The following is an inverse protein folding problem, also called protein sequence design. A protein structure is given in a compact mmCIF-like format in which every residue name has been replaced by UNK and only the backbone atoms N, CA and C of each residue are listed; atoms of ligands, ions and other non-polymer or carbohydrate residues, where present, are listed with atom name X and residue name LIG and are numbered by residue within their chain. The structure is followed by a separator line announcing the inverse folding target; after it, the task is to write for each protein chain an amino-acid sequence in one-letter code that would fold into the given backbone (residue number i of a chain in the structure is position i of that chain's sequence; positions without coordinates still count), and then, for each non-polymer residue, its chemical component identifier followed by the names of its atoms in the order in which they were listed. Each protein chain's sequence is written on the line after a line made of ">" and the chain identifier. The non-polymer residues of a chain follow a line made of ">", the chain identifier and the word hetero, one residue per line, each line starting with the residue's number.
data_IF_124250186584
#
_entry.id   IF_124250186584
#
_cell.length_a   1.000
_cell.length_b   1.000
_cell.length_c   1.000
_cell.angle_alpha   90.00
_cell.angle_beta   90.00
_cell.angle_gamma   90.00
#
_symmetry.space_group_name_H-M   'P 1'
#
loop_
_entity.id
_entity.type
_entity.pdbx_description
1 polymer ?
#
# COMPACT_ATOMS: atom_id res chain seq x y z
N UNK A 1 13.00 -3.14 -7.38
CA UNK A 1 12.09 -4.39 -7.04
C UNK A 1 10.67 -4.05 -8.16
N UNK A 2 10.51 -5.60 -8.86
CA UNK A 2 9.42 -5.53 -10.35
C UNK A 2 8.32 -5.24 -9.59
N UNK A 3 8.00 -3.62 -9.96
CA UNK A 3 7.05 -2.72 -9.46
C UNK A 3 5.79 -2.81 -10.26
N UNK A 4 5.74 -3.41 -11.83
CA UNK A 4 4.55 -4.16 -12.46
C UNK A 4 3.99 -5.49 -11.37
N UNK A 5 4.76 -6.40 -11.28
CA UNK A 5 3.92 -7.21 -10.52
C UNK A 5 3.68 -6.92 -8.50
N UNK A 6 4.67 -6.12 -8.11
CA UNK A 6 4.19 -5.69 -6.86
C UNK A 6 3.10 -4.89 -6.60
N UNK A 7 2.21 -4.31 -7.99
CA UNK A 7 1.64 -3.71 -8.27
C UNK A 7 0.28 -4.81 -8.22
N UNK A 8 0.38 -5.64 -9.53
CA UNK A 8 -0.75 -6.49 -9.01
C UNK A 8 -1.04 -7.27 -7.95
N UNK A 9 0.16 -7.59 -7.12
CA UNK A 9 -0.09 -8.90 -5.78
C UNK A 9 -1.08 -7.68 -5.53
N UNK A 10 -0.30 -6.46 -5.00
CA UNK A 10 -1.32 -5.62 -4.13
C UNK A 10 -2.82 -5.55 -4.20
N UNK A 11 -3.29 -5.26 -5.73
CA UNK A 11 -3.96 -5.03 -6.30
C UNK A 11 -5.01 -6.31 -5.60
N UNK A 12 -4.85 -7.73 -5.87
CA UNK A 12 -5.47 -8.57 -5.06
C UNK A 12 -5.73 -8.42 -4.23
N UNK A 13 -4.70 -7.94 -3.01
CA UNK A 13 -5.00 -7.71 -1.69
C UNK A 13 -6.07 -6.84 -1.35
N UNK A 14 -6.55 -5.83 -2.50
CA UNK A 14 -7.48 -4.56 -2.08
C UNK A 14 -8.21 -4.39 -2.81
N UNK A 15 -8.76 -5.62 -3.73
CA UNK A 15 -9.67 -6.06 -4.37
C UNK A 15 -9.97 -4.56 -5.18
N UNK A 16 -9.16 -4.86 -6.49
CA UNK A 16 -9.65 -3.64 -7.76
C UNK A 16 -10.36 -2.50 -7.29
N UNK A 17 -9.94 -1.59 -6.33
CA UNK A 17 -10.40 0.03 -6.43
C UNK A 17 -9.35 0.74 -7.55
N UNK A 18 -9.28 0.48 -8.68
CA UNK A 18 -9.14 1.65 -9.87
C UNK A 18 -7.75 1.42 -9.72
N UNK A 19 -7.02 1.12 -9.68
CA UNK A 19 -5.72 1.49 -10.33
C UNK A 19 -5.26 1.50 -11.39
N UNK A 20 -5.83 2.13 -12.18
CA UNK A 20 -5.17 2.18 -13.88
C UNK A 20 -3.75 2.41 -13.55
N UNK A 21 -3.15 1.07 -14.24
CA UNK A 21 -1.70 1.73 -14.51
C UNK A 21 -1.43 2.13 -15.50
N UNK A 22 -0.95 3.55 -15.93
CA UNK A 22 -0.14 3.95 -16.76
C UNK A 22 1.05 3.68 -17.43
N UNK A 23 0.97 3.14 -18.37
CA UNK A 23 2.69 2.29 -18.74
C UNK A 23 3.49 3.19 -18.13
N UNK A 24 5.05 2.36 -17.63
CA UNK A 24 6.29 2.70 -17.07
C UNK A 24 6.23 3.81 -15.85
N UNK A 25 4.41 3.30 -15.08
CA UNK A 25 4.28 4.62 -13.91
C UNK A 25 3.77 3.38 -12.73
N UNK A 26 3.85 2.47 -12.94
CA UNK A 26 3.78 0.95 -11.47
C UNK A 26 4.28 1.47 -10.46
N UNK A 27 5.43 1.84 -10.39
CA UNK A 27 5.91 2.55 -9.02
C UNK A 27 5.26 3.63 -8.32
N UNK A 28 5.13 4.76 -9.28
CA UNK A 28 4.39 5.93 -9.03
C UNK A 28 2.63 5.52 -7.98
N UNK A 29 2.85 4.90 -8.98
CA UNK A 29 1.17 4.27 -8.62
C UNK A 29 0.96 3.35 -7.56
N UNK A 30 1.93 2.41 -6.90
CA UNK A 30 2.07 1.88 -6.40
C UNK A 30 2.37 2.73 -4.87
N UNK A 31 3.05 3.18 -4.78
CA UNK A 31 3.66 4.05 -3.65
C UNK A 31 2.34 5.17 -3.28
N UNK A 32 1.47 6.28 -4.23
CA UNK A 32 0.49 6.44 -4.36
C UNK A 32 -0.72 6.16 -3.33
N UNK A 33 -1.16 4.69 -3.97
CA UNK A 33 -1.91 3.92 -3.52
C UNK A 33 -1.61 3.32 -1.78
N UNK A 34 -0.01 2.98 -1.24
CA UNK A 34 -0.03 2.77 -0.32
C UNK A 34 0.11 4.29 0.72
N UNK A 35 0.26 5.74 0.28
CA UNK A 35 0.06 6.93 0.85
C UNK A 35 -0.93 6.86 1.42
N UNK A 36 -2.08 7.03 0.42
CA UNK A 36 -3.45 7.08 0.34
C UNK A 36 -4.28 6.14 1.35
N UNK A 37 -3.87 4.66 0.94
CA UNK A 37 -4.37 4.26 2.36
C UNK A 37 -3.81 4.18 3.67
N UNK A 38 -1.92 4.44 3.72
CA UNK A 38 -1.78 4.67 5.35
C UNK A 38 -2.32 6.48 5.71
N UNK A 39 -2.51 6.94 4.92
CA UNK A 39 -3.70 8.46 5.45
C UNK A 39 -5.09 8.26 6.07
N UNK A 40 -5.35 7.12 5.10
CA UNK A 40 -7.09 7.06 4.99
C UNK A 40 -7.58 7.95 4.42
N UNK A 41 -7.03 8.33 3.69
CA UNK A 41 -7.31 9.53 2.75
C UNK A 41 -9.20 9.13 2.05
N UNK A 42 -9.36 7.68 1.91
CA UNK A 42 -10.64 7.62 0.98
C UNK A 42 -11.65 7.41 2.37
N UNK A 43 -11.12 7.50 3.54
CA UNK A 43 -12.21 7.02 4.82
C UNK A 43 -13.03 8.62 4.86
N UNK A 44 -14.33 8.81 5.21
CA UNK A 44 -14.83 10.18 5.80
C UNK A 44 -14.18 10.77 6.84
N UNK A 45 -13.88 12.33 6.99
CA UNK A 45 -12.81 12.68 7.64
C UNK A 45 -13.55 12.29 9.61
N UNK A 46 -14.78 12.25 9.48
CA UNK A 46 -14.85 11.68 10.78
C UNK A 46 -14.87 10.30 11.48
N UNK A 47 -14.39 9.33 9.97
CA UNK A 47 -14.24 7.62 10.59
C UNK A 47 -13.00 7.69 10.39
N UNK A 48 -12.15 8.74 9.90
CA UNK A 48 -10.49 8.57 9.54
C UNK A 48 -9.17 7.87 10.76
N UNK A 49 -8.98 7.33 10.50
CA UNK A 49 -7.52 6.89 11.46
C UNK A 49 -6.08 7.13 11.43
N UNK A 50 -5.28 6.79 12.69
CA UNK A 50 -3.98 7.49 12.40
C UNK A 50 -2.94 6.46 11.51
N UNK A 51 -2.13 7.31 11.59
CA UNK A 51 -1.12 6.53 10.48
C UNK A 51 -0.71 5.41 10.74
N UNK A 52 -0.45 5.18 12.21
CA UNK A 52 0.09 3.72 12.86
C UNK A 52 -1.21 2.69 12.38
N UNK A 53 -2.48 3.02 13.10
CA UNK A 53 -3.30 2.42 13.17
C UNK A 53 -3.21 1.85 11.61
N UNK A 54 -3.70 2.87 10.43
CA UNK A 54 -3.47 2.15 9.47
C UNK A 54 -2.40 1.35 8.98
N UNK A 55 -1.15 1.95 9.03
CA UNK A 55 0.40 0.87 8.81
C UNK A 55 -0.06 -0.30 8.95
N UNK A 56 -0.55 -0.79 10.99
CA UNK A 56 -1.10 -2.24 11.38
C UNK A 56 -1.74 -3.21 10.57
N UNK A 57 -2.70 -2.47 10.22
CA UNK A 57 -4.32 -2.67 9.36
C UNK A 57 -3.66 -3.35 8.31
N UNK A 58 -2.40 -2.39 7.08
CA UNK A 58 -2.21 -2.70 6.36
C UNK A 58 -1.12 -4.02 6.26
N UNK A 59 -0.42 -3.72 6.59
CA UNK A 59 0.56 -5.13 7.62
C UNK A 59 -0.08 -6.78 8.03
N UNK A 60 -1.22 -6.35 8.79
CA UNK A 60 -2.04 -7.89 9.04
C UNK A 60 -2.77 -8.08 7.93
N UNK A 61 -3.43 -7.26 7.14
CA UNK A 61 -3.65 -8.03 5.69
C UNK A 61 -2.59 -8.31 4.54
N UNK A 62 -1.42 -7.84 4.70
CA UNK A 62 -0.11 -8.73 3.65
C UNK A 62 -0.17 -9.99 4.22
N UNK A 63 0.18 -9.37 5.69
CA UNK A 63 0.47 -10.61 6.44
C UNK A 63 -0.20 -12.30 6.57
N UNK A 64 -1.86 -11.86 6.14
CA UNK A 64 -2.69 -12.80 5.99
C UNK A 64 -3.00 -12.65 4.15
N UNK A 65 -2.62 -12.52 3.52
CA UNK A 65 -2.73 -12.99 2.25
C UNK A 65 -2.06 -13.63 1.70
N UNK A 66 -2.47 -14.58 0.61
CA UNK A 66 -2.28 -15.46 -0.21
C UNK A 66 -0.75 -15.02 -1.23
N UNK A 67 -0.24 -13.82 -1.77
CA UNK A 67 0.86 -13.42 -1.74
C UNK A 67 1.94 -14.40 -1.79
N UNK A 68 2.81 -14.51 -2.41
CA UNK A 68 4.18 -15.08 -2.10
C UNK A 68 5.12 -14.46 -1.03
N UNK A 69 6.27 -15.10 -0.07
CA UNK A 69 6.91 -14.28 0.98
C UNK A 69 7.44 -13.57 0.35
N UNK A 70 7.88 -13.43 -0.92
CA UNK A 70 9.03 -12.15 -1.54
C UNK A 70 8.24 -11.20 -2.18
N UNK A 71 7.38 -11.12 -2.52
CA UNK A 71 6.40 -10.22 -2.78
C UNK A 71 5.45 -9.33 -1.23
N UNK A 72 5.11 -10.06 -0.40
CA UNK A 72 5.24 -9.26 0.99
C UNK A 72 6.20 -8.76 1.61
N UNK A 73 7.36 -9.52 1.59
CA UNK A 73 8.51 -8.81 2.05
C UNK A 73 8.94 -7.12 1.43
N UNK A 74 8.40 -7.45 -0.19
CA UNK A 74 8.31 -6.17 -0.45
C UNK A 74 7.82 -5.18 -0.17
N UNK A 75 6.14 -5.73 -0.13
CA UNK A 75 5.55 -4.37 -0.12
C UNK A 75 5.13 -4.21 1.29
N UNK A 76 5.70 -4.88 2.27
CA UNK A 76 5.95 -4.54 3.54
C UNK A 76 7.05 -3.42 3.93
N UNK A 77 8.53 -3.70 3.11
CA UNK A 77 9.64 -2.87 2.92
C UNK A 77 8.64 -1.24 2.72
N UNK A 78 7.90 -0.95 1.68
CA UNK A 78 7.30 -0.18 0.89
C UNK A 78 6.45 0.83 1.27
N UNK A 79 6.03 0.17 2.96
CA UNK A 79 4.96 0.34 3.90
C UNK A 79 5.76 1.38 4.72
N UNK A 80 7.12 0.62 4.95
CA UNK A 80 7.80 1.34 5.99
C UNK A 80 8.40 2.63 5.62
N UNK A 81 8.67 2.21 4.49
CA UNK A 81 9.65 2.86 3.55
C UNK A 81 8.54 4.57 3.97
N UNK A 82 7.10 4.75 3.35
CA UNK A 82 6.57 5.52 2.83
C UNK A 82 6.23 6.12 4.57
N UNK A 83 5.78 5.51 5.54
CA UNK A 83 5.63 5.74 6.93
C UNK A 83 6.28 6.59 7.54
N UNK A 84 8.15 6.06 7.09
CA UNK A 84 8.78 6.74 7.94
C UNK A 84 8.77 8.40 6.82
N UNK A 85 9.13 8.15 5.57
CA UNK A 85 8.85 9.39 4.94
C UNK A 85 7.68 10.62 5.35
N UNK A 86 6.61 9.37 5.67
CA UNK A 86 5.30 10.72 5.99
C UNK A 86 5.65 11.18 7.50
N UNK A 87 6.02 10.38 8.34
CA UNK A 87 7.08 10.92 9.70
C UNK A 87 7.54 12.30 10.04
N UNK A 88 8.82 12.29 9.11
CA UNK A 88 9.67 12.93 8.60
C UNK A 88 9.27 14.34 8.17
N UNK A 89 8.14 14.68 8.30
CA UNK A 89 7.27 16.16 7.32
C UNK A 89 6.78 16.76 8.35
#
# INVERSE_FOLDING_TARGET
>A
MDYDRLLEEYRKVWNNRRLESIDNQSEMVLKDAIRRELLDENSHPRARKGLLEKYYSATKRLLASSLNDRDKVSLLQLHVDIVLNLEKR
#
